data_IF_619275509307
#
_entry.id   IF_619275509307
#
_cell.length_a   1.000
_cell.length_b   1.000
_cell.length_c   1.000
_cell.angle_alpha   90.00
_cell.angle_beta   90.00
_cell.angle_gamma   90.00
#
_symmetry.space_group_name_H-M   'P 1'
#
loop_
_entity.id
_entity.type
_entity.pdbx_description
1 polymer ?
#
# COMPACT_ATOMS: atom_id res chain seq x y z
N UNK A 1 11.61 17.57 -8.13
CA UNK A 1 10.22 17.23 -7.64
C UNK A 1 9.67 16.54 -8.79
N UNK A 2 9.53 15.77 -9.84
CA UNK A 2 9.12 14.93 -10.90
C UNK A 2 7.32 14.34 -10.39
N UNK A 3 6.40 14.76 -11.48
CA UNK A 3 5.45 13.98 -12.03
C UNK A 3 4.69 13.40 -12.71
N UNK A 4 3.96 12.48 -12.58
CA UNK A 4 3.45 11.52 -13.49
C UNK A 4 1.80 12.44 -13.09
N UNK A 5 1.40 12.66 -14.97
CA UNK A 5 -0.44 12.88 -15.05
C UNK A 5 -1.00 11.91 -15.13
N UNK A 6 -2.11 11.59 -14.11
CA UNK A 6 -3.18 10.63 -14.57
C UNK A 6 -3.70 10.90 -15.81
N UNK A 7 -5.21 10.06 -16.00
CA UNK A 7 -6.50 10.44 -16.92
C UNK A 7 -7.06 11.46 -16.38
N UNK A 8 -7.11 11.63 -15.15
CA UNK A 8 -7.71 12.96 -14.73
C UNK A 8 -7.51 13.98 -14.11
N UNK A 9 -6.04 14.39 -14.73
CA UNK A 9 -5.15 15.63 -14.92
C UNK A 9 -4.98 15.84 -13.36
N UNK A 10 -4.71 14.50 -12.87
CA UNK A 10 -4.53 14.52 -11.27
C UNK A 10 -2.97 14.06 -11.05
N UNK A 11 -1.64 14.98 -10.70
CA UNK A 11 -0.68 15.18 -10.18
C UNK A 11 -0.10 13.73 -9.12
N UNK A 12 1.25 12.76 -9.34
CA UNK A 12 1.48 12.05 -8.44
C UNK A 12 2.76 12.49 -8.16
N UNK A 13 2.89 12.56 -6.96
CA UNK A 13 4.58 12.97 -6.91
C UNK A 13 5.51 11.36 -7.08
N UNK A 14 7.03 11.78 -7.99
CA UNK A 14 7.86 10.48 -7.69
C UNK A 14 9.13 10.82 -7.97
N UNK A 15 9.57 9.69 -7.21
CA UNK A 15 11.51 9.85 -7.37
C UNK A 15 11.50 8.41 -8.03
N UNK A 16 12.60 8.84 -8.97
CA UNK A 16 13.08 6.91 -9.82
C UNK A 16 14.72 7.68 -9.90
N UNK A 17 15.37 6.39 -10.15
CA UNK A 17 16.75 6.19 -10.37
C UNK A 17 16.85 5.27 -11.06
N UNK A 18 17.31 5.41 -12.18
CA UNK A 18 17.60 4.37 -13.33
C UNK A 18 18.85 2.86 -12.78
N UNK A 19 18.27 1.75 -12.83
CA UNK A 19 19.48 0.41 -12.88
C UNK A 19 19.13 -0.50 -13.87
N UNK A 20 19.95 -1.43 -13.14
CA UNK A 20 18.83 -2.83 -13.94
C UNK A 20 18.00 -3.06 -13.31
N UNK A 21 16.95 -4.38 -14.02
CA UNK A 21 15.72 -4.97 -13.50
C UNK A 21 15.77 -6.34 -13.11
N UNK A 22 15.14 -6.96 -12.34
CA UNK A 22 13.30 -6.03 -12.65
C UNK A 22 14.02 -5.30 -11.40
N UNK A 23 13.18 -3.76 -11.14
CA UNK A 23 13.28 -2.71 -10.92
C UNK A 23 12.55 -3.03 -9.38
N UNK A 24 12.45 -2.15 -8.71
CA UNK A 24 11.95 -2.31 -6.87
C UNK A 24 10.44 -0.61 -7.22
N UNK A 25 9.42 -1.09 -7.12
CA UNK A 25 8.68 0.07 -6.12
C UNK A 25 8.40 0.00 -4.90
N UNK A 26 8.87 1.05 -4.21
CA UNK A 26 8.11 1.11 -2.88
C UNK A 26 6.60 1.88 -2.98
N UNK A 27 5.94 1.36 -1.90
CA UNK A 27 4.63 1.80 -1.95
C UNK A 27 4.60 2.09 -0.31
N UNK A 28 4.53 3.30 0.14
CA UNK A 28 4.54 3.54 1.76
C UNK A 28 2.75 3.09 2.51
N UNK A 29 2.92 3.53 3.58
CA UNK A 29 1.76 3.13 4.42
C UNK A 29 0.66 4.27 4.26
N UNK A 30 -0.50 4.26 4.83
CA UNK A 30 -1.74 5.22 5.62
C UNK A 30 -0.41 6.56 6.21
N UNK A 31 -1.53 8.17 5.81
CA UNK A 31 -0.59 9.34 6.41
C UNK A 31 1.16 8.87 6.88
N UNK A 32 1.66 8.36 5.52
CA UNK A 32 3.21 8.28 5.05
C UNK A 32 3.09 9.09 4.15
N UNK A 33 4.59 8.86 3.23
CA UNK A 33 5.15 9.74 1.93
C UNK A 33 6.28 8.94 2.15
N UNK A 34 6.78 9.22 -0.04
CA UNK A 34 8.29 8.90 -0.30
C UNK A 34 9.03 9.07 0.70
N UNK A 35 8.77 10.12 1.29
CA UNK A 35 10.41 10.64 2.01
C UNK A 35 10.88 9.91 2.74
N UNK A 36 9.95 9.03 3.90
CA UNK A 36 9.98 7.97 5.06
C UNK A 36 10.94 7.52 4.76
N UNK A 37 11.85 6.66 5.97
CA UNK A 37 12.98 6.23 6.35
C UNK A 37 13.00 4.71 5.67
N UNK A 38 12.00 4.24 5.40
CA UNK A 38 11.84 2.78 4.49
C UNK A 38 12.14 3.44 3.06
N UNK A 39 11.74 4.20 2.37
CA UNK A 39 11.84 4.78 1.13
C UNK A 39 13.34 4.69 1.19
N UNK A 40 13.80 6.07 2.49
CA UNK A 40 15.40 6.36 1.82
C UNK A 40 16.16 5.22 1.98
N UNK A 41 15.90 4.08 2.96
CA UNK A 41 16.93 2.63 3.11
C UNK A 41 16.82 1.77 1.75
N UNK A 42 15.71 1.82 0.97
CA UNK A 42 15.45 0.85 0.34
C UNK A 42 15.98 2.10 -1.20
N UNK A 43 16.24 2.83 -1.31
CA UNK A 43 16.20 3.71 -2.46
C UNK A 43 18.00 4.00 -2.32
N UNK A 44 18.66 3.66 -1.56
CA UNK A 44 20.18 3.63 -0.84
C UNK A 44 20.87 2.06 -1.36
N UNK A 45 20.10 0.98 -0.95
CA UNK A 45 20.04 -0.58 -1.01
C UNK A 45 19.89 -0.72 -2.68
N UNK A 46 18.99 -0.13 -3.43
CA UNK A 46 18.63 -0.12 -5.08
C UNK A 46 19.74 0.77 -5.46
N UNK A 47 20.20 1.72 -5.24
CA UNK A 47 21.66 2.42 -5.37
C UNK A 47 22.99 1.92 -5.53
N UNK A 48 23.42 1.47 -4.49
CA UNK A 48 24.18 0.63 -4.20
C UNK A 48 24.50 -0.66 -4.55
N UNK A 49 22.98 -1.42 -5.35
CA UNK A 49 23.12 -2.53 -6.28
C UNK A 49 22.93 -2.66 -7.42
N UNK A 50 22.78 -1.07 -7.85
CA UNK A 50 22.54 -0.72 -9.46
C UNK A 50 20.95 -1.19 -9.76
N UNK A 51 20.39 -1.42 -8.98
CA UNK A 51 18.80 -1.73 -9.48
C UNK A 51 18.06 -0.33 -9.68
N UNK A 52 17.15 -0.66 -10.84
CA UNK A 52 15.97 0.38 -10.94
C UNK A 52 15.16 0.33 -9.53
N UNK A 53 14.74 2.08 -9.62
CA UNK A 53 14.56 2.25 -7.98
C UNK A 53 12.94 3.51 -7.94
N UNK A 54 11.79 3.52 -7.81
CA UNK A 54 10.61 4.23 -7.86
C UNK A 54 9.86 4.32 -6.34
N UNK A 55 10.07 5.22 -5.97
CA UNK A 55 8.99 5.21 -4.90
C UNK A 55 7.73 6.51 -5.53
N UNK A 56 6.42 6.68 -4.77
CA UNK A 56 6.01 8.25 -5.20
C UNK A 56 4.99 8.12 -3.94
N UNK A 57 3.90 9.53 -3.51
CA UNK A 57 3.65 9.56 -3.16
C UNK A 57 1.91 9.46 -3.94
N UNK A 58 1.04 8.53 -2.83
CA UNK A 58 -0.40 7.87 -3.58
C UNK A 58 -0.89 9.42 -3.42
N UNK A 59 -2.27 9.69 -4.28
CA UNK A 59 -2.54 11.09 -4.31
C UNK A 59 -3.03 11.39 -2.40
N UNK A 60 -3.57 12.25 -2.39
CA UNK A 60 -3.86 13.06 -1.18
C UNK A 60 -2.97 12.94 0.26
N UNK A 61 -1.47 12.15 -0.36
CA UNK A 61 -0.37 12.31 0.41
C UNK A 61 0.73 12.96 -0.24
N UNK A 62 1.71 13.60 0.73
CA UNK A 62 2.65 13.95 0.80
C UNK A 62 2.35 14.71 -0.29
N UNK A 63 3.54 14.93 -1.58
CA UNK A 63 3.71 15.91 -2.51
C UNK A 63 2.06 15.52 -3.82
N UNK A 64 1.28 14.39 -3.92
CA UNK A 64 0.93 14.58 -4.80
C UNK A 64 -0.42 14.98 -4.35
N UNK A 65 -1.58 15.17 -5.49
CA UNK A 65 -2.80 16.30 -5.72
C UNK A 65 -3.56 15.43 -4.79
N UNK A 66 -4.45 16.80 -4.31
CA UNK A 66 -5.95 16.60 -3.57
C UNK A 66 -5.12 16.31 -1.96
N UNK A 67 -6.52 15.98 -1.34
CA UNK A 67 -6.47 15.99 0.60
C UNK A 67 -6.75 14.42 0.58
N UNK A 68 -6.90 14.14 1.93
CA UNK A 68 -6.47 12.50 2.14
C UNK A 68 -7.96 11.80 1.62
N UNK A 69 -8.73 12.59 2.34
CA UNK A 69 -10.50 12.08 2.42
C UNK A 69 -10.80 12.17 1.03
N UNK A 70 -10.61 12.83 -0.04
CA UNK A 70 -10.72 12.89 -1.51
C UNK A 70 -10.67 11.38 -2.23
N UNK A 71 -9.67 10.59 -1.39
CA UNK A 71 -9.31 9.34 -2.26
C UNK A 71 -9.61 8.00 -1.01
N UNK A 72 -9.62 6.68 -2.03
CA UNK A 72 -10.25 5.75 -1.25
C UNK A 72 -9.01 4.55 -1.65
N UNK A 73 -9.44 3.16 -1.74
CA UNK A 73 -7.88 2.21 -2.12
C UNK A 73 -8.18 1.76 -3.38
N UNK A 74 -9.49 1.86 -3.95
CA UNK A 74 -8.87 1.92 -5.93
C UNK A 74 -8.46 3.17 -6.12
N UNK A 75 -8.77 4.31 -5.86
CA UNK A 75 -8.09 5.54 -6.14
C UNK A 75 -6.32 5.35 -6.17
N UNK A 76 -5.81 4.91 -5.04
CA UNK A 76 -4.34 4.39 -4.50
C UNK A 76 -4.00 3.14 -5.35
N UNK A 77 -4.69 2.26 -5.61
CA UNK A 77 -4.50 1.16 -6.66
C UNK A 77 -4.22 1.66 -7.90
N UNK A 78 -5.01 2.56 -8.35
CA UNK A 78 -4.74 2.94 -9.36
C UNK A 78 -3.51 3.96 -9.97
N UNK A 79 -3.36 4.98 -8.85
CA UNK A 79 -2.03 5.35 -8.58
C UNK A 79 -0.53 4.07 -8.88
N UNK A 80 -0.78 3.01 -8.48
CA UNK A 80 0.48 2.21 -8.47
C UNK A 80 0.38 1.73 -9.72
N UNK A 81 -0.89 1.33 -10.73
CA UNK A 81 -1.29 0.63 -11.32
C UNK A 81 -0.60 1.73 -13.02
N UNK A 82 -1.03 3.30 -12.66
CA UNK A 82 -0.49 4.30 -13.65
C UNK A 82 1.12 4.38 -13.06
N UNK A 83 1.85 4.30 -12.00
CA UNK A 83 3.34 3.72 -11.95
C UNK A 83 4.25 2.88 -12.63
N UNK A 84 3.33 1.53 -12.52
CA UNK A 84 3.64 0.74 -13.20
C UNK A 84 3.58 0.58 -14.74
N UNK A 85 2.84 1.01 -15.23
CA UNK A 85 2.76 0.68 -17.27
C UNK A 85 2.95 2.27 -17.12
N UNK A 86 3.36 3.18 -16.75
CA UNK A 86 3.77 4.41 -17.46
C UNK A 86 5.19 4.88 -16.84
N UNK A 87 5.48 4.22 -15.99
CA UNK A 87 7.37 4.73 -15.31
C UNK A 87 8.10 3.45 -15.44
N UNK A 88 8.20 2.12 -16.06
CA UNK A 88 8.57 1.11 -15.84
C UNK A 88 8.43 -0.10 -17.36
N UNK A 89 9.10 -0.42 -17.19
CA UNK A 89 8.92 -1.60 -18.33
C UNK A 89 9.16 -3.27 -17.61
N UNK A 90 8.72 -4.30 -17.98
CA UNK A 90 8.96 -5.82 -17.66
C UNK A 90 8.75 -5.43 -16.39
N UNK A 91 8.87 -6.91 -15.74
CA UNK A 91 8.00 -7.20 -14.51
C UNK A 91 9.07 -6.37 -13.10
N UNK A 92 8.73 -6.32 -12.36
CA UNK A 92 8.87 -5.35 -11.23
C UNK A 92 8.95 -5.73 -9.64
N UNK A 93 9.63 -5.61 -8.55
CA UNK A 93 9.56 -5.91 -7.41
C UNK A 93 8.83 -4.97 -6.29
N UNK A 94 7.63 -5.46 -5.87
CA UNK A 94 7.20 -4.59 -5.06
C UNK A 94 7.14 -4.41 -3.65
N UNK A 95 7.50 -3.37 -2.69
CA UNK A 95 7.77 -3.28 -1.54
C UNK A 95 6.78 -2.43 -0.74
N UNK A 96 5.73 -3.13 -0.31
CA UNK A 96 4.75 -2.26 0.55
C UNK A 96 5.04 -2.01 2.00
N UNK A 97 4.89 -0.88 2.68
CA UNK A 97 4.57 -0.81 4.33
C UNK A 97 3.13 -0.71 4.42
N UNK A 98 2.53 -1.14 5.84
CA UNK A 98 1.14 -1.51 6.01
C UNK A 98 0.27 -1.13 5.34
N UNK A 99 -0.78 -0.08 5.23
CA UNK A 99 -1.31 0.11 3.80
C UNK A 99 -0.80 -0.27 2.48
N UNK A 100 0.52 -0.08 2.30
CA UNK A 100 1.03 -0.10 1.02
C UNK A 100 1.50 -1.51 0.80
N UNK A 101 1.52 -2.46 1.71
CA UNK A 101 1.09 -3.96 1.71
C UNK A 101 -0.17 -4.51 0.82
N UNK A 102 -1.41 -3.92 1.74
CA UNK A 102 -2.59 -4.06 0.93
C UNK A 102 -2.43 -3.34 -0.59
N UNK A 103 -2.54 -2.48 -0.63
CA UNK A 103 -2.02 -1.93 -2.37
C UNK A 103 -1.68 -2.49 -3.31
N UNK A 104 -0.36 -3.24 -2.67
CA UNK A 104 0.90 -3.72 -3.73
C UNK A 104 0.27 -5.39 -3.75
N UNK A 105 -0.59 -5.69 -3.10
CA UNK A 105 -1.46 -7.34 -2.81
C UNK A 105 -2.91 -6.88 -4.34
N UNK A 106 -3.49 -5.67 -4.17
CA UNK A 106 -3.89 -5.21 -5.24
C UNK A 106 -3.62 -4.97 -6.61
N UNK A 107 -2.39 -4.32 -6.78
CA UNK A 107 -1.96 -3.97 -7.87
C UNK A 107 -1.36 -5.23 -8.01
N UNK A 108 -0.46 -6.59 -7.56
CA UNK A 108 -0.32 -7.82 -7.79
C UNK A 108 -1.86 -8.18 -8.60
N UNK A 109 -2.91 -8.25 -8.46
CA UNK A 109 -3.91 -8.78 -8.67
C UNK A 109 -4.54 -7.94 -9.70
N UNK A 110 -3.85 -7.27 -10.16
CA UNK A 110 -4.44 -6.24 -11.56
C UNK A 110 -3.62 -6.09 -12.36
N UNK A 111 -2.27 -6.70 -12.01
CA UNK A 111 -1.04 -6.94 -13.05
C UNK A 111 -0.30 -7.93 -13.01
N UNK A 112 -0.70 -9.15 -12.50
CA UNK A 112 0.40 -10.47 -12.69
C UNK A 112 1.35 -10.15 -13.14
N UNK A 113 0.99 -9.89 -15.07
CA UNK A 113 2.20 -10.33 -15.29
C UNK A 113 3.65 -9.38 -15.29
N UNK A 114 3.28 -8.17 -14.77
CA UNK A 114 4.19 -6.87 -14.16
C UNK A 114 4.35 -7.50 -13.12
N UNK A 115 4.57 -8.13 -12.60
CA UNK A 115 5.22 -8.45 -10.59
C UNK A 115 6.22 -9.29 -11.00
N UNK A 116 7.50 -9.23 -10.56
CA UNK A 116 8.93 -9.82 -10.20
C UNK A 116 8.55 -11.00 -9.20
N UNK A 117 8.47 -9.81 -8.04
CA UNK A 117 8.57 -10.56 -6.63
C UNK A 117 7.69 -9.33 -5.66
N UNK A 118 6.89 -9.75 -4.09
CA UNK A 118 6.35 -9.35 -3.45
C UNK A 118 6.94 -9.02 -2.17
N UNK A 119 7.20 -7.72 -1.84
CA UNK A 119 6.96 -7.81 -0.51
C UNK A 119 6.49 -7.13 0.43
N UNK A 120 6.00 -7.47 2.00
CA UNK A 120 5.17 -6.83 2.47
C UNK A 120 5.53 -6.64 4.26
N UNK A 121 5.94 -5.03 4.46
CA UNK A 121 6.54 -4.55 5.61
C UNK A 121 5.14 -4.43 6.74
N UNK A 122 5.25 -5.42 7.45
CA UNK A 122 3.51 -5.38 8.39
C UNK A 122 2.62 -5.06 7.57
N UNK A 123 2.56 -6.00 6.65
CA UNK A 123 1.51 -5.39 5.55
C UNK A 123 -0.15 -6.19 5.88
N UNK A 124 -0.88 -5.09 6.02
CA UNK A 124 -2.85 -4.74 6.58
C UNK A 124 -3.19 -5.59 4.93
N UNK A 125 -4.51 -6.32 5.04
CA UNK A 125 -5.67 -6.55 4.33
C UNK A 125 -6.85 -6.05 3.61
N UNK A 126 -7.51 -5.79 5.37
CA UNK A 126 -9.04 -5.07 5.49
C UNK A 126 -9.22 -4.30 6.72
N UNK A 127 -8.18 -3.27 6.79
CA UNK A 127 -7.76 -2.15 7.53
C UNK A 127 -9.50 -1.07 7.53
N UNK A 128 -9.82 -1.95 6.38
CA UNK A 128 -11.08 -0.73 6.15
C UNK A 128 -12.20 -1.14 7.25
N UNK A 129 -12.58 -2.81 7.26
CA UNK A 129 -13.97 -3.50 8.16
C UNK A 129 -13.28 -3.14 9.15
N UNK A 130 -11.83 -3.22 10.16
CA UNK A 130 -11.47 -3.04 11.55
C UNK A 130 -11.79 -1.88 12.08
N UNK A 131 -11.38 -0.71 11.20
CA UNK A 131 -11.01 0.18 11.86
C UNK A 131 -12.69 0.96 11.46
N UNK A 132 -13.75 0.32 10.84
CA UNK A 132 -15.04 0.24 10.58
C UNK A 132 -15.71 -0.17 11.76
N UNK A 133 -15.18 -1.01 12.34
CA UNK A 133 -15.85 -1.61 13.08
C UNK A 133 -15.70 -1.01 15.16
N UNK A 134 -14.24 -0.67 14.91
CA UNK A 134 -13.93 0.17 15.64
C UNK A 134 -13.87 1.63 16.24
N UNK A 135 -14.32 2.16 15.43
CA UNK A 135 -14.92 3.98 15.37
C UNK A 135 -15.92 3.76 16.50
N UNK A 136 -15.81 4.38 17.37
CA UNK A 136 -17.39 4.78 18.68
C UNK A 136 -18.72 5.25 17.98
N UNK A 137 -19.38 4.45 18.69
CA UNK A 137 -20.86 4.68 18.49
C UNK A 137 -21.17 6.29 17.75
N UNK A 138 -21.09 7.28 18.97
CA UNK A 138 -21.10 8.61 17.94
C UNK A 138 -20.47 9.06 16.61
N UNK A 139 -19.04 8.09 16.70
CA UNK A 139 -18.79 8.35 15.04
C UNK A 139 -19.49 8.01 13.93
N UNK A 140 -20.05 6.60 14.06
CA UNK A 140 -20.93 5.94 13.74
C UNK A 140 -22.36 6.79 13.42
N UNK A 141 -22.83 7.45 13.90
CA UNK A 141 -24.23 8.21 14.08
C UNK A 141 -23.54 8.97 12.93
N UNK A 142 -21.87 10.47 13.69
CA UNK A 142 -22.19 11.16 13.02
C UNK A 142 -21.60 10.62 11.42
N UNK A 143 -20.63 10.01 10.98
CA UNK A 143 -20.49 9.37 9.69
C UNK A 143 -21.77 9.51 9.26
N UNK A 144 -22.57 8.71 9.83
CA UNK A 144 -24.51 8.28 8.78
C UNK A 144 -24.93 9.94 8.83
N UNK A 145 -24.90 10.71 9.61
CA UNK A 145 -25.40 12.09 9.83
C UNK A 145 -24.80 12.64 8.14
N UNK A 146 -23.31 13.05 8.38
CA UNK A 146 -22.64 13.88 7.70
C UNK A 146 -22.18 13.23 6.75
N UNK A 147 -21.67 11.68 6.78
CA UNK A 147 -20.99 11.52 5.06
C UNK A 147 -19.36 11.15 5.87
N UNK A 148 -18.85 12.03 6.83
CA UNK A 148 -17.45 12.44 7.18
C UNK A 148 -17.46 12.26 8.40
N UNK A 149 -15.82 12.02 9.37
CA UNK A 149 -15.91 11.95 10.36
C UNK A 149 -13.97 12.38 10.07
N UNK A 150 -13.61 12.87 11.80
CA UNK A 150 -12.30 13.15 12.02
C UNK A 150 -11.95 11.76 13.28
N UNK A 151 -11.18 11.00 12.42
CA UNK A 151 -10.37 9.88 13.12
C UNK A 151 -9.23 10.64 13.87
N UNK A 152 -8.65 10.16 14.88
CA UNK A 152 -7.53 9.75 15.81
C UNK A 152 -6.84 8.44 15.91
N UNK A 153 -5.30 8.41 15.67
CA UNK A 153 -4.87 7.19 15.39
C UNK A 153 -3.40 7.94 15.43
N UNK A 154 -2.64 6.71 16.23
CA UNK A 154 -1.24 7.38 16.24
C UNK A 154 -0.57 8.19 16.38
N UNK A 155 -1.64 9.34 17.30
CA UNK A 155 -0.25 11.13 16.82
C UNK A 155 -1.18 11.49 15.94
N UNK A 156 -1.91 11.09 15.00
CA UNK A 156 -2.37 11.70 13.87
C UNK A 156 -3.67 11.94 14.00
N UNK A 157 -4.62 12.86 13.11
CA UNK A 157 -6.12 13.30 12.84
C UNK A 157 -5.94 13.38 11.15
N UNK A 158 -7.17 12.56 11.35
CA UNK A 158 -7.47 12.97 9.29
C UNK A 158 -9.48 12.50 9.67
N UNK A 159 -9.46 13.06 8.44
CA UNK A 159 -10.67 12.62 8.34
C UNK A 159 -11.37 11.09 7.48
N UNK A 160 -12.57 11.00 7.53
CA UNK A 160 -12.46 9.47 6.74
C UNK A 160 -14.39 9.83 6.42
N UNK A 161 -14.41 9.30 5.28
CA UNK A 161 -15.90 9.97 4.49
C UNK A 161 -16.25 8.13 4.31
N UNK A 162 -17.64 8.54 4.24
CA UNK A 162 -18.37 7.16 3.89
C UNK A 162 -18.21 6.33 2.72
N UNK A 163 -17.60 6.59 1.64
CA UNK A 163 -17.08 6.12 0.39
C UNK A 163 -15.63 5.29 0.34
N UNK A 164 -14.86 6.03 1.78
CA UNK A 164 -13.28 5.23 2.14
C UNK A 164 -13.81 3.53 2.47
N UNK A 165 -14.79 3.23 3.99
CA UNK A 165 -15.14 2.56 4.25
C UNK A 165 -15.85 0.94 3.36
N UNK A 166 -16.67 1.59 2.20
CA UNK A 166 -17.73 1.16 1.21
C UNK A 166 -16.70 0.75 0.59
N UNK A 167 -15.22 1.17 -0.28
CA UNK A 167 -14.56 1.07 -1.17
C UNK A 167 -13.14 0.51 -0.47
N UNK A 168 -12.80 0.01 0.96
CA UNK A 168 -11.80 -0.61 1.64
C UNK A 168 -12.48 -2.16 1.63
N UNK A 169 -14.50 -1.99 1.45
CA UNK A 169 -14.76 -3.14 1.85
C UNK A 169 -14.10 -3.96 0.29
N UNK A 170 -15.06 -3.64 -0.40
CA UNK A 170 -14.41 -4.10 -1.69
C UNK A 170 -13.57 -4.30 -2.28
N UNK A 171 -12.84 -3.96 -1.73
CA UNK A 171 -10.97 -3.93 -1.89
C UNK A 171 -10.68 -5.34 -0.68
N UNK A 172 -11.44 -5.79 0.02
CA UNK A 172 -10.85 -6.72 1.00
C UNK A 172 -9.53 -7.93 0.22
N UNK A 173 -8.46 -7.94 0.52
CA UNK A 173 -8.37 -8.83 -0.15
C UNK A 173 -8.05 -10.31 0.35
N UNK A 174 -8.58 -10.74 1.43
CA UNK A 174 -9.11 -11.79 2.32
C UNK A 174 -10.22 -12.51 1.91
N UNK A 175 -11.01 -11.72 0.95
CA UNK A 175 -12.62 -12.19 0.06
C UNK A 175 -12.33 -13.27 -0.61
N UNK A 176 -10.97 -13.26 -1.34
CA UNK A 176 -10.86 -14.16 -2.92
C UNK A 176 -9.69 -14.94 -2.76
N UNK A 177 -9.50 -15.76 -3.11
CA UNK A 177 -8.10 -16.55 -3.77
C UNK A 177 -7.15 -15.51 -4.48
N UNK A 178 -5.79 -15.81 -4.38
CA UNK A 178 -5.19 -15.02 -5.39
C UNK A 178 -3.98 -15.92 -6.07
N UNK A 179 -3.83 -16.78 -7.48
CA UNK A 179 -2.90 -17.20 -7.66
C UNK A 179 -1.85 -16.41 -7.79
N UNK A 180 -0.97 -16.55 -6.86
CA UNK A 180 0.58 -15.86 -7.70
C UNK A 180 1.55 -16.99 -7.13
N UNK A 181 2.09 -16.96 -7.87
CA UNK A 181 3.51 -18.14 -8.17
C UNK A 181 5.11 -17.35 -7.75
N UNK A 182 5.48 -15.96 -7.78
CA UNK A 182 6.49 -16.04 -7.76
C UNK A 182 6.60 -15.49 -5.91
N UNK A 183 8.11 -15.36 -5.88
CA UNK A 183 8.34 -14.86 -4.33
C UNK A 183 7.50 -13.94 -3.60
N UNK A 184 7.38 -14.17 -2.20
CA UNK A 184 6.73 -13.14 -1.96
C UNK A 184 7.61 -13.68 -0.58
N UNK A 185 8.06 -12.43 0.17
CA UNK A 185 7.93 -12.55 1.68
C UNK A 185 7.34 -11.31 2.29
N UNK A 186 6.74 -11.52 3.54
CA UNK A 186 5.89 -10.98 4.61
C UNK A 186 7.07 -10.52 5.84
N UNK A 187 7.45 -9.47 6.32
CA UNK A 187 8.11 -9.05 7.02
C UNK A 187 7.05 -8.34 8.50
N UNK A 188 7.29 -9.27 9.65
CA UNK A 188 6.20 -8.60 10.81
C UNK A 188 7.25 -8.68 11.79
N UNK A 189 6.88 -7.55 12.33
CA UNK A 189 7.39 -7.21 14.25
C UNK A 189 6.90 -7.74 14.84
N UNK A 190 7.20 -8.71 16.07
CA UNK A 190 7.07 -9.18 16.78
C UNK A 190 6.25 -8.45 18.05
N UNK A 191 6.31 -7.50 18.08
CA UNK A 191 5.85 -6.08 18.96
C UNK A 191 5.13 -5.06 18.06
N UNK A 192 4.52 -5.48 17.14
CA UNK A 192 3.72 -4.76 16.65
C UNK A 192 2.66 -4.29 17.13
N UNK A 193 2.19 -2.96 17.43
CA UNK A 193 0.85 -3.21 18.48
C UNK A 193 -0.37 -2.50 17.50
N UNK A 194 0.13 -2.28 16.09
CA UNK A 194 -0.67 -1.87 15.09
C UNK A 194 -1.35 -3.10 13.81
N UNK A 195 -0.20 -3.74 13.53
CA UNK A 195 -1.01 -4.67 12.78
C UNK A 195 -0.96 -5.99 13.52
N UNK A 196 -1.63 -6.93 13.63
CA UNK A 196 -1.68 -8.77 14.31
C UNK A 196 -0.59 -9.27 13.44
N UNK A 197 -0.44 -10.12 14.39
CA UNK A 197 0.59 -10.61 14.25
C UNK A 197 0.60 -11.91 13.37
N UNK A 198 -0.72 -12.08 13.39
CA UNK A 198 -1.26 -13.42 12.31
C UNK A 198 -1.10 -12.98 11.22
N UNK A 199 -1.87 -11.93 10.67
CA UNK A 199 -2.01 -11.00 9.13
C UNK A 199 -0.72 -11.52 8.47
N UNK A 200 0.17 -11.83 7.92
CA UNK A 200 1.18 -12.48 7.49
C UNK A 200 0.40 -13.86 7.15
N UNK A 201 0.33 -14.70 7.81
CA UNK A 201 -0.60 -16.16 7.70
C UNK A 201 -2.03 -15.83 7.35
N UNK A 202 -2.41 -14.84 7.59
CA UNK A 202 -4.04 -14.89 7.22
C UNK A 202 -4.34 -14.38 5.62
N UNK A 203 -2.77 -13.79 5.35
CA UNK A 203 -2.54 -13.34 3.63
C UNK A 203 -1.95 -14.61 3.10
N UNK A 204 -1.12 -15.56 3.51
CA UNK A 204 -0.22 -16.48 3.18
C UNK A 204 -1.34 -17.45 2.53
N UNK A 205 -2.06 -17.35 3.62
CA UNK A 205 -3.38 -18.61 3.20
C UNK A 205 -4.41 -18.25 2.22
N UNK A 206 -4.40 -17.20 1.75
CA UNK A 206 -5.25 -16.36 0.54
C UNK A 206 -4.57 -17.05 -1.10
N UNK A 207 -3.39 -17.04 -0.56
CA UNK A 207 -1.87 -17.11 -1.75
C UNK A 207 -1.85 -18.57 -2.54
N UNK A 208 -2.40 -18.81 -3.51
CA UNK A 208 -2.01 -20.38 -4.28
C UNK A 208 -0.80 -19.81 -4.65
N UNK A 209 0.13 -20.47 -4.14
CA UNK A 209 1.61 -20.23 -4.65
C UNK A 209 2.49 -21.01 -3.19
N UNK A 210 3.64 -21.83 -3.68
CA UNK A 210 4.65 -22.20 -2.78
C UNK A 210 5.50 -21.19 -2.00
N UNK A 211 6.05 -20.00 -2.68
CA UNK A 211 7.10 -19.11 -2.91
C UNK A 211 6.97 -18.12 -1.76
N UNK A 212 6.33 -18.49 -0.61
CA UNK A 212 5.79 -17.52 0.90
C UNK A 212 7.18 -17.34 1.39
N UNK A 213 7.70 -16.62 2.29
CA UNK A 213 8.04 -16.62 3.29
C UNK A 213 7.53 -15.54 4.34
N UNK A 214 7.66 -15.60 5.62
CA UNK A 214 7.10 -14.90 6.60
C UNK A 214 8.13 -15.00 7.70
N UNK A 215 9.01 -14.27 7.81
CA UNK A 215 10.25 -13.28 8.68
C UNK A 215 9.39 -12.70 9.62
N UNK A 216 9.28 -12.92 10.98
CA UNK A 216 9.18 -12.65 12.65
C UNK A 216 10.70 -12.02 13.37
N UNK A 217 10.67 -10.35 13.55
CA UNK A 217 11.65 -10.09 14.04
C UNK A 217 11.31 -9.09 15.34
N UNK A 218 11.96 -10.12 16.26
CA UNK A 218 12.31 -9.86 17.67
C UNK A 218 12.56 -8.36 17.75
N UNK A 219 12.04 -7.01 17.60
CA UNK A 219 12.13 -5.64 17.79
C UNK A 219 11.02 -5.37 19.08
#
# INVERSE_FOLDING_TARGET
MTYLINKKNQKIAYKASKGKGPGIIFIHGLNSDMQGLKAKYIHQYAKKNNLSFICFDCRGHGKSFGNFEDFTMSDWKEDIINIIDKLTKGPQILIGSSMGGWLMLLAAQARPRRIAGLIGLAAVTDFGNNLYNNISVKNKKILKKTGIIKYKSFGFSYYLRTKFFKDANKNNFLVKKFNFKKPMILIQGMKDDVVDIDTPKKISNKINGKNIQIIYLKS
#
